data_IF_526305880897
#
_entry.id   IF_526305880897
#
_cell.length_a   1.000
_cell.length_b   1.000
_cell.length_c   1.000
_cell.angle_alpha   90.00
_cell.angle_beta   90.00
_cell.angle_gamma   90.00
#
_symmetry.space_group_name_H-M   'P 1'
#
loop_
_entity.id
_entity.type
_entity.pdbx_description
1 polymer ?
#
# COMPACT_ATOMS: atom_id res chain seq x y z
N UNK A 1 23.62 1.17 0.33
CA UNK A 1 23.21 0.31 -0.28
C UNK A 1 22.14 0.68 -1.32
N UNK A 2 22.32 0.25 -2.56
CA UNK A 2 21.49 0.58 -3.38
C UNK A 2 19.98 0.08 -3.05
N UNK A 3 18.75 0.50 -3.74
CA UNK A 3 17.35 0.47 -3.76
C UNK A 3 17.13 -0.74 -3.63
N UNK A 4 17.41 -1.39 -4.67
CA UNK A 4 17.11 -3.23 -5.48
C UNK A 4 17.44 -3.76 -3.98
N UNK A 5 18.98 -3.52 -3.68
CA UNK A 5 19.57 -4.27 -2.09
C UNK A 5 17.91 -4.46 -1.28
N UNK A 6 18.17 -3.26 -0.57
CA UNK A 6 17.17 -2.95 0.47
C UNK A 6 15.70 -3.40 0.26
N UNK A 7 15.18 -3.29 -1.04
CA UNK A 7 14.02 -3.97 -1.26
C UNK A 7 13.96 -5.57 -0.72
N UNK A 8 15.46 -6.44 -1.83
CA UNK A 8 15.48 -7.61 -1.55
C UNK A 8 15.62 -8.38 0.12
N UNK A 9 16.11 -7.15 0.79
CA UNK A 9 16.17 -7.62 2.23
C UNK A 9 15.21 -7.27 3.39
N UNK A 10 14.19 -6.24 3.09
CA UNK A 10 12.98 -6.73 3.46
C UNK A 10 12.18 -7.37 3.14
N UNK A 11 12.52 -8.19 1.89
CA UNK A 11 11.60 -8.91 1.27
C UNK A 11 12.31 -10.43 2.12
N UNK A 12 13.21 -10.23 2.52
CA UNK A 12 13.89 -11.76 2.73
C UNK A 12 13.43 -11.41 4.44
N UNK A 13 13.62 -10.39 4.87
CA UNK A 13 12.79 -10.47 6.36
C UNK A 13 10.97 -10.86 6.52
N UNK A 14 10.52 -10.35 5.44
CA UNK A 14 9.11 -10.48 5.50
C UNK A 14 8.81 -12.52 5.63
N UNK A 15 9.92 -13.06 5.00
CA UNK A 15 9.33 -14.81 4.65
C UNK A 15 9.79 -15.16 6.06
N UNK A 16 10.70 -14.07 7.17
CA UNK A 16 10.52 -15.05 8.41
C UNK A 16 8.93 -15.25 8.82
N UNK A 17 7.84 -14.04 8.88
CA UNK A 17 6.86 -14.61 9.03
C UNK A 17 5.48 -15.04 8.21
N UNK A 18 6.29 -16.04 7.68
CA UNK A 18 5.43 -16.71 6.56
C UNK A 18 5.49 -18.02 6.90
N UNK A 19 4.44 -18.49 7.69
CA UNK A 19 4.51 -19.95 8.58
C UNK A 19 3.91 -20.94 7.12
N UNK A 20 4.03 -22.53 7.81
CA UNK A 20 3.26 -23.53 6.81
C UNK A 20 2.11 -23.74 7.23
N UNK A 21 1.53 -23.66 5.79
CA UNK A 21 -0.21 -23.54 5.92
C UNK A 21 -1.04 -21.91 6.00
N UNK A 22 -0.16 -21.14 5.81
CA UNK A 22 -0.57 -20.06 5.79
C UNK A 22 -1.28 -19.30 4.39
N UNK A 23 -2.09 -18.95 4.28
CA UNK A 23 -3.39 -18.16 3.73
C UNK A 23 -2.75 -16.64 3.76
N UNK A 24 -2.29 -16.27 2.38
CA UNK A 24 -1.16 -14.75 2.40
C UNK A 24 -2.45 -14.03 1.39
N UNK A 25 -2.44 -12.46 1.76
CA UNK A 25 -2.52 -11.75 0.87
C UNK A 25 -1.28 -10.91 0.27
N UNK A 26 -0.96 -10.89 -0.79
CA UNK A 26 0.09 -10.86 -1.86
C UNK A 26 -0.13 -9.54 -2.92
N UNK A 27 0.70 -8.55 -1.81
CA UNK A 27 -0.19 -6.79 -2.61
C UNK A 27 0.60 -6.80 -4.07
N UNK A 28 1.42 -5.56 -3.80
CA UNK A 28 1.94 -5.04 -5.64
C UNK A 28 2.96 -4.41 -5.59
N UNK A 29 3.91 -4.01 -6.30
CA UNK A 29 4.94 -3.40 -6.48
C UNK A 29 6.40 -4.38 -6.58
N UNK A 30 7.35 -3.43 -6.66
CA UNK A 30 8.61 -3.85 -6.95
C UNK A 30 9.33 -4.43 -5.63
N UNK A 31 8.91 -3.91 -4.51
CA UNK A 31 9.30 -4.79 -3.39
C UNK A 31 8.84 -6.55 -3.19
N UNK A 32 7.40 -6.02 -3.04
CA UNK A 32 6.49 -7.58 -3.11
C UNK A 32 6.94 -8.49 -4.43
N UNK A 33 7.67 -7.85 -5.62
CA UNK A 33 8.02 -8.79 -6.81
C UNK A 33 9.69 -9.52 -6.25
N UNK A 34 10.19 -8.95 -5.36
CA UNK A 34 11.32 -9.39 -4.92
C UNK A 34 10.86 -10.54 -3.64
N UNK A 35 9.71 -10.10 -3.02
CA UNK A 35 9.16 -10.98 -1.74
C UNK A 35 8.38 -12.69 -2.44
N UNK A 36 7.72 -12.09 -3.89
CA UNK A 36 6.71 -13.48 -4.38
C UNK A 36 8.07 -14.23 -5.07
N UNK A 37 9.22 -14.01 -5.75
CA UNK A 37 10.46 -14.56 -6.57
C UNK A 37 10.84 -15.26 -4.91
N UNK A 38 10.95 -14.93 -3.82
CA UNK A 38 11.65 -15.63 -2.36
C UNK A 38 10.73 -16.67 -2.54
N UNK A 39 9.58 -16.38 -1.54
CA UNK A 39 8.72 -16.98 -1.59
C UNK A 39 7.85 -17.98 -2.16
N UNK A 40 8.19 -18.25 -3.79
CA UNK A 40 8.28 -19.09 -4.83
C UNK A 40 9.58 -20.38 -4.79
N UNK A 41 10.57 -19.53 -4.00
CA UNK A 41 11.56 -20.50 -3.97
C UNK A 41 11.49 -21.47 -2.43
N UNK A 42 10.84 -20.38 -1.45
CA UNK A 42 10.20 -21.50 -0.45
C UNK A 42 9.86 -22.32 -0.64
N UNK A 43 8.39 -22.30 -1.67
CA UNK A 43 7.44 -23.21 -1.83
C UNK A 43 7.67 -24.17 -3.02
N UNK A 44 9.22 -23.87 -3.76
CA UNK A 44 9.73 -25.10 -4.62
C UNK A 44 10.16 -26.11 -3.33
N UNK A 45 11.21 -25.77 -2.18
CA UNK A 45 11.63 -25.74 -1.01
C UNK A 45 10.86 -26.81 0.20
N UNK A 46 9.43 -26.71 -0.34
CA UNK A 46 7.84 -27.30 0.50
C UNK A 46 7.03 -26.53 1.13
N UNK A 47 7.36 -25.58 1.57
CA UNK A 47 6.75 -24.61 2.27
C UNK A 47 5.32 -24.90 1.57
N UNK A 48 3.71 -24.68 2.12
CA UNK A 48 2.86 -24.98 1.75
C UNK A 48 2.19 -23.48 1.88
N UNK A 49 1.75 -23.08 1.18
CA UNK A 49 0.81 -22.15 1.04
C UNK A 49 -0.48 -21.52 0.07
N UNK A 50 -1.31 -20.63 0.25
CA UNK A 50 -2.26 -20.37 -0.96
C UNK A 50 -2.04 -18.77 -0.33
N UNK A 51 -2.07 -18.73 -1.83
CA UNK A 51 -2.07 -16.37 -1.88
C UNK A 51 -3.61 -16.14 -2.47
N UNK A 52 -3.48 -14.92 -2.00
CA UNK A 52 -4.77 -13.85 -2.93
C UNK A 52 -3.79 -12.76 -3.48
N UNK A 53 -3.73 -12.32 -4.43
CA UNK A 53 -3.10 -11.26 -5.17
C UNK A 53 -3.91 -10.01 -5.59
N UNK A 54 -3.19 -9.30 -5.27
CA UNK A 54 -4.49 -7.52 -5.21
C UNK A 54 -3.98 -7.06 -6.50
N UNK A 55 -3.36 -7.97 -7.64
CA UNK A 55 -3.57 -7.36 -9.05
C UNK A 55 -2.94 -8.44 -10.19
N UNK A 56 -3.58 -8.76 -11.50
CA UNK A 56 -3.44 -9.28 -12.30
C UNK A 56 -1.95 -9.11 -12.25
N UNK A 57 -0.87 -8.46 -12.41
CA UNK A 57 0.07 -8.22 -12.43
C UNK A 57 1.13 -9.63 -11.62
N UNK A 58 0.76 -9.20 -10.07
CA UNK A 58 0.97 -9.96 -8.86
C UNK A 58 0.42 -11.58 -9.19
N UNK A 59 -0.71 -11.54 -9.60
CA UNK A 59 -1.08 -12.89 -9.50
C UNK A 59 0.27 -13.66 -10.82
N UNK A 60 0.12 -13.18 -11.80
CA UNK A 60 0.85 -14.20 -13.08
C UNK A 60 2.48 -14.09 -12.30
N UNK A 61 2.51 -13.24 -11.89
CA UNK A 61 4.09 -13.42 -11.05
C UNK A 61 4.42 -14.76 -9.90
N UNK A 62 2.99 -14.67 -9.00
CA UNK A 62 2.95 -15.68 -8.32
C UNK A 62 3.11 -16.98 -9.40
N UNK A 63 2.27 -17.25 -10.09
CA UNK A 63 2.04 -18.48 -10.96
C UNK A 63 3.44 -18.36 -11.53
N UNK A 64 4.09 -17.67 -12.05
CA UNK A 64 5.32 -18.14 -12.93
C UNK A 64 6.48 -18.13 -11.84
N UNK A 65 6.23 -18.21 -10.63
CA UNK A 65 7.32 -18.40 -9.39
C UNK A 65 6.82 -19.86 -8.61
N UNK A 66 5.17 -20.29 -9.01
CA UNK A 66 5.18 -21.53 -8.43
C UNK A 66 3.98 -21.01 -7.26
N UNK A 67 4.10 -19.91 -6.53
CA UNK A 67 3.44 -20.04 -5.76
C UNK A 67 1.94 -20.29 -6.18
N UNK A 68 1.15 -21.39 -5.20
CA UNK A 68 -0.48 -21.05 -5.30
C UNK A 68 -1.39 -20.09 -5.29
N UNK A 69 -2.22 -19.79 -6.11
CA UNK A 69 -2.76 -18.75 -6.16
C UNK A 69 -4.57 -18.62 -5.87
N UNK A 70 -5.63 -18.47 -5.01
CA UNK A 70 -6.72 -18.67 -4.91
C UNK A 70 -7.51 -16.97 -5.38
N UNK A 71 -8.88 -17.38 -4.98
CA UNK A 71 -9.67 -16.15 -4.77
C UNK A 71 -10.23 -15.40 -3.48
N UNK A 72 -10.42 -14.33 -3.40
CA UNK A 72 -11.07 -13.93 -1.79
C UNK A 72 -12.67 -14.82 -1.58
N UNK A 73 -13.66 -15.37 -3.04
CA UNK A 73 -14.19 -15.88 -3.06
C UNK A 73 -14.37 -17.36 -2.75
N UNK A 74 -13.44 -17.76 -2.64
CA UNK A 74 -12.34 -19.39 -2.06
C UNK A 74 -12.77 -19.04 -0.79
N UNK A 75 -11.21 -17.97 -0.28
CA UNK A 75 -10.86 -18.12 0.68
C UNK A 75 -10.78 -16.46 1.01
N UNK A 76 -11.96 -16.30 2.08
CA UNK A 76 -12.41 -15.19 2.41
C UNK A 76 -12.09 -14.73 3.28
N UNK A 77 -11.39 -15.06 4.43
CA UNK A 77 -10.05 -14.57 5.32
C UNK A 77 -8.36 -15.18 4.64
N UNK A 78 -7.79 -14.40 5.31
CA UNK A 78 -6.36 -14.36 5.11
C UNK A 78 -5.67 -13.83 6.27
N UNK A 79 -4.48 -15.11 6.37
CA UNK A 79 -3.47 -15.14 7.93
C UNK A 79 -2.86 -13.91 8.09
N UNK A 80 -2.40 -13.54 6.59
CA UNK A 80 -0.89 -12.45 6.70
C UNK A 80 -1.07 -11.40 5.33
N UNK A 81 -1.80 -10.53 5.27
CA UNK A 81 -0.95 -9.62 4.06
C UNK A 81 0.14 -9.13 3.99
N UNK A 82 0.84 -9.10 3.17
CA UNK A 82 2.37 -8.74 2.90
C UNK A 82 2.15 -7.64 1.07
N UNK A 83 2.63 -6.55 1.55
CA UNK A 83 2.33 -5.65 1.12
C UNK A 83 3.16 -3.98 0.73
N UNK A 84 3.48 -3.61 0.25
CA UNK A 84 4.78 -2.46 -0.20
C UNK A 84 3.68 -0.83 0.40
N UNK A 85 4.53 0.19 0.44
CA UNK A 85 3.78 1.52 0.52
C UNK A 85 3.98 2.67 -0.13
N UNK A 86 3.80 3.10 -1.10
CA UNK A 86 4.26 4.74 -1.20
C UNK A 86 5.03 5.67 -0.54
N UNK A 87 4.02 5.95 0.75
CA UNK A 87 4.53 6.73 1.86
C UNK A 87 3.84 5.71 3.22
N UNK A 88 5.02 5.95 4.15
CA UNK A 88 4.68 5.38 5.48
C UNK A 88 4.64 6.65 6.54
N UNK A 89 3.44 7.30 7.70
CA UNK A 89 3.64 8.15 8.49
C UNK A 89 3.70 7.54 9.65
N UNK A 90 3.30 8.60 10.47
CA UNK A 90 3.20 7.98 11.85
C UNK A 90 1.95 7.55 12.22
N UNK A 91 2.35 6.34 13.15
CA UNK A 91 1.05 5.31 13.49
C UNK A 91 1.06 4.43 12.73
N UNK A 92 1.44 4.38 11.99
CA UNK A 92 1.36 3.57 10.34
C UNK A 92 0.35 3.80 9.75
N UNK A 93 -0.12 4.86 9.47
CA UNK A 93 -0.73 5.52 8.25
C UNK A 93 -0.20 5.24 7.27
N UNK A 94 -0.91 5.13 6.20
CA UNK A 94 0.33 4.88 4.61
C UNK A 94 -0.87 5.70 3.59
N UNK A 95 0.09 5.95 2.54
CA UNK A 95 -0.21 6.34 1.23
C UNK A 95 -0.01 5.33 0.52
N UNK A 96 -0.86 4.51 -0.47
CA UNK A 96 -0.51 3.16 -1.46
C UNK A 96 -1.32 3.41 -2.77
N UNK A 97 -1.07 2.38 -3.88
CA UNK A 97 -1.45 2.65 -4.84
C UNK A 97 -0.72 3.56 -5.58
N UNK A 98 0.51 3.84 -5.92
CA UNK A 98 1.61 3.86 -6.76
C UNK A 98 1.27 3.12 -8.00
N UNK A 99 0.84 1.78 -8.06
CA UNK A 99 1.11 0.62 -8.78
C UNK A 99 -0.81 0.64 -9.69
N UNK A 100 -1.54 1.09 -9.28
CA UNK A 100 -2.52 1.20 -9.50
C UNK A 100 -3.68 0.33 -8.89
N UNK A 101 -3.23 -0.24 -7.78
CA UNK A 101 -3.78 -1.57 -7.35
C UNK A 101 -4.84 -1.27 -6.01
N UNK A 102 -4.72 0.21 -5.78
CA UNK A 102 -4.95 0.20 -4.34
C UNK A 102 -6.68 0.08 -3.99
N UNK A 103 -7.36 0.19 -4.57
CA UNK A 103 -9.04 -0.92 -4.18
C UNK A 103 -8.70 -2.94 -3.88
N UNK A 104 -7.83 -3.58 -4.72
CA UNK A 104 -7.57 -4.93 -4.20
C UNK A 104 -7.01 -4.75 -3.61
N UNK A 105 -5.81 -4.04 -3.49
CA UNK A 105 -4.87 -4.20 -1.97
C UNK A 105 -5.50 -3.93 -0.16
N UNK A 106 -6.53 -2.81 -0.23
CA UNK A 106 -7.01 -2.46 0.41
C UNK A 106 -8.33 -3.52 0.62
N UNK A 107 -9.08 -3.92 -0.11
CA UNK A 107 -9.88 -5.20 0.45
C UNK A 107 -9.19 -6.44 1.08
N UNK A 108 -7.97 -6.84 0.21
CA UNK A 108 -7.15 -7.82 0.39
C UNK A 108 -6.68 -7.89 2.05
N UNK A 109 -6.01 -6.58 2.46
CA UNK A 109 -5.69 -6.00 3.34
C UNK A 109 -7.17 -6.19 4.92
N UNK A 110 -8.09 -5.97 4.54
CA UNK A 110 -9.35 -5.81 4.87
C UNK A 110 -9.79 -7.60 5.71
N UNK A 111 -9.68 -8.24 4.59
CA UNK A 111 -9.48 -10.01 4.29
C UNK A 111 -8.45 -10.37 5.46
N UNK A 112 -7.65 -9.50 5.65
CA UNK A 112 -6.37 -10.12 6.49
C UNK A 112 -6.26 -10.01 7.93
N UNK A 113 -5.77 -10.95 8.57
CA UNK A 113 -6.05 -10.59 10.39
C UNK A 113 -5.01 -9.67 10.59
N UNK A 114 -3.74 -9.41 9.65
CA UNK A 114 -2.72 -8.70 9.99
C UNK A 114 -1.96 -8.11 8.70
N UNK A 115 -1.45 -6.79 8.45
CA UNK A 115 -1.09 -6.67 7.46
C UNK A 115 0.63 -5.90 7.61
N UNK A 116 1.45 -6.84 7.08
CA UNK A 116 2.29 -6.47 7.24
C UNK A 116 3.23 -5.72 5.83
N UNK A 117 3.72 -4.32 6.28
CA UNK A 117 4.54 -3.55 5.17
C UNK A 117 6.16 -3.31 4.91
N UNK A 118 6.31 -3.97 3.85
CA UNK A 118 7.89 -3.97 3.18
C UNK A 118 8.37 -2.83 2.34
N UNK A 119 9.45 -2.27 2.74
CA UNK A 119 9.74 -0.59 2.16
C UNK A 119 10.86 -0.66 2.14
N UNK A 120 11.85 0.16 1.78
CA UNK A 120 12.95 0.95 2.08
C UNK A 120 12.66 1.96 2.79
N UNK A 121 13.71 2.54 3.41
CA UNK A 121 14.05 3.93 4.71
C UNK A 121 13.35 5.44 3.69
N UNK A 122 13.30 5.50 2.17
CA UNK A 122 12.66 6.69 1.70
C UNK A 122 11.14 6.44 1.51
N UNK A 123 10.47 5.61 2.07
CA UNK A 123 9.23 5.65 2.26
C UNK A 123 8.59 6.26 3.61
N UNK A 124 9.70 5.96 4.65
CA UNK A 124 9.38 6.94 5.80
C UNK A 124 9.08 8.25 5.79
N UNK A 125 7.75 9.01 5.72
CA UNK A 125 7.56 10.56 6.07
C UNK A 125 7.73 10.54 7.53
N UNK A 126 7.68 12.34 8.04
CA UNK A 126 7.07 13.00 8.92
C UNK A 126 5.47 12.96 9.25
N UNK A 127 4.84 13.46 7.38
CA UNK A 127 3.50 13.47 7.06
C UNK A 127 3.55 12.68 5.90
N UNK A 128 2.13 12.57 5.80
CA UNK A 128 1.83 12.22 4.65
C UNK A 128 1.66 13.35 3.40
N UNK A 129 1.45 13.00 2.22
CA UNK A 129 1.30 13.84 0.48
C UNK A 129 1.96 14.20 0.25
N UNK A 130 3.07 13.74 0.42
CA UNK A 130 5.00 13.83 -0.61
C UNK A 130 4.52 13.49 -1.76
N UNK A 131 3.96 12.28 -1.78
CA UNK A 131 3.48 11.35 -2.85
C UNK A 131 1.71 11.71 -2.97
N UNK A 132 1.80 11.61 -4.23
CA UNK A 132 0.38 12.29 -5.00
C UNK A 132 -0.83 11.06 -4.57
N UNK A 133 -1.55 11.37 -3.92
CA UNK A 133 -2.90 10.61 -2.83
C UNK A 133 -3.23 9.77 -4.31
N UNK A 134 -3.44 8.87 -4.51
CA UNK A 134 -4.29 8.18 -5.88
C UNK A 134 -5.71 7.98 -5.37
N UNK A 135 -6.93 8.57 -5.87
CA UNK A 135 -8.50 8.73 -5.97
C UNK A 135 -8.94 7.55 -6.66
N UNK A 136 -9.27 6.65 -6.76
CA UNK A 136 -9.63 5.60 -7.62
C UNK A 136 -11.25 6.14 -8.01
N UNK A 137 -11.83 6.34 -9.10
CA UNK A 137 -12.60 6.88 -9.25
C UNK A 137 -13.76 6.42 -10.49
N UNK A 138 -14.87 5.81 -10.72
CA UNK A 138 -15.81 5.67 -12.01
C UNK A 138 -15.47 6.70 -13.29
N UNK A 139 -15.32 6.00 -14.05
CA UNK A 139 -15.55 6.29 -15.49
C UNK A 139 -16.73 6.96 -15.76
N UNK A 140 -17.72 6.98 -15.67
CA UNK A 140 -18.58 8.10 -15.45
C UNK A 140 -18.84 9.45 -14.57
N UNK A 141 -18.70 9.93 -15.54
CA UNK A 141 -19.00 11.17 -14.61
C UNK A 141 -17.91 11.65 -13.90
N UNK A 142 -16.49 11.51 -14.21
CA UNK A 142 -15.60 11.43 -13.71
C UNK A 142 -15.34 12.81 -13.57
N UNK A 143 -15.46 13.70 -14.66
CA UNK A 143 -15.07 15.20 -14.30
C UNK A 143 -16.04 16.07 -13.43
N UNK A 144 -16.78 15.61 -13.05
CA UNK A 144 -18.16 15.93 -12.31
C UNK A 144 -17.32 15.37 -10.85
N UNK A 145 -16.92 14.23 -10.37
CA UNK A 145 -16.04 13.28 -9.55
C UNK A 145 -15.28 14.55 -9.09
N UNK A 146 -14.14 14.68 -10.05
CA UNK A 146 -12.82 15.33 -10.24
C UNK A 146 -13.33 16.83 -9.43
N UNK A 147 -14.26 17.30 -9.79
CA UNK A 147 -14.89 18.90 -8.99
C UNK A 147 -15.19 18.47 -7.32
N UNK A 148 -16.19 17.32 -7.50
CA UNK A 148 -16.69 17.33 -6.14
C UNK A 148 -15.04 16.95 -5.19
N UNK A 149 -14.25 16.45 -5.43
CA UNK A 149 -12.68 16.04 -5.10
C UNK A 149 -12.19 17.33 -4.21
N UNK A 150 -11.92 18.52 -5.70
CA UNK A 150 -11.28 19.26 -5.30
C UNK A 150 -12.36 20.39 -4.28
N UNK A 151 -13.85 20.51 -4.35
CA UNK A 151 -14.39 20.91 -3.09
C UNK A 151 -13.98 20.46 -1.82
N UNK A 152 -13.70 19.04 -1.64
CA UNK A 152 -13.32 18.51 -0.68
C UNK A 152 -12.22 19.28 -0.10
N UNK A 153 -10.78 18.79 -1.08
CA UNK A 153 -10.02 19.88 -0.69
C UNK A 153 -10.03 21.08 -0.36
N UNK A 154 -10.11 21.79 -1.39
CA UNK A 154 -10.67 23.20 -0.70
C UNK A 154 -11.26 23.49 0.25
N UNK A 155 -11.91 22.50 0.98
CA UNK A 155 -12.35 22.52 2.47
C UNK A 155 -11.69 22.56 3.45
N UNK A 156 -11.08 21.44 3.08
CA UNK A 156 -9.83 20.99 4.14
C UNK A 156 -8.21 21.75 4.02
N UNK A 157 -8.42 22.71 3.20
CA UNK A 157 -7.55 23.83 2.88
C UNK A 157 -6.03 22.51 2.36
N UNK A 158 -6.13 21.91 1.73
CA UNK A 158 -6.01 22.02 0.57
C UNK A 158 -5.29 22.43 -0.94
N UNK A 159 -4.24 22.15 -1.41
CA UNK A 159 -4.03 22.86 -2.74
C UNK A 159 -2.84 22.18 -3.40
N UNK A 160 -3.13 21.91 -4.95
CA UNK A 160 -2.51 21.71 -5.64
C UNK A 160 -3.04 21.04 -6.68
N UNK A 161 -2.64 20.14 -7.97
CA UNK A 161 -2.64 19.38 -9.04
C UNK A 161 -3.93 18.26 -8.83
N UNK A 162 -4.86 17.97 -9.53
CA UNK A 162 -6.02 16.79 -9.37
C UNK A 162 -5.80 16.48 -10.86
N UNK A 163 -4.25 15.25 -10.69
CA UNK A 163 -4.05 14.59 -12.61
C UNK A 163 -4.66 13.42 -12.73
N UNK A 164 -5.20 13.57 -13.73
CA UNK A 164 -5.81 11.68 -14.02
C UNK A 164 -4.72 11.62 -14.84
N UNK A 165 -4.71 10.17 -13.71
CA UNK A 165 -3.57 8.89 -14.47
C UNK A 165 -3.63 8.56 -15.64
N UNK A 166 -2.26 8.86 -16.09
CA UNK A 166 -2.49 8.45 -17.66
C UNK A 166 -1.54 7.18 -18.04
N UNK A 167 -2.12 5.92 -18.81
CA UNK A 167 -1.02 5.24 -19.42
C UNK A 167 -0.19 5.36 -21.02
N UNK A 168 0.85 6.32 -21.43
CA UNK A 168 0.75 6.90 -22.37
C UNK A 168 -0.35 7.80 -22.41
N UNK A 169 -1.30 7.58 -24.20
CA UNK A 169 -2.15 8.62 -24.63
C UNK A 169 -3.40 8.18 -24.14
N UNK A 170 -3.59 7.39 -23.23
CA UNK A 170 -4.89 6.95 -22.87
C UNK A 170 -5.16 7.10 -21.13
N UNK A 171 -6.26 7.18 -20.43
CA UNK A 171 -6.60 6.98 -19.20
C UNK A 171 -5.75 5.51 -18.49
N UNK A 172 -5.07 5.64 -17.96
CA UNK A 172 -4.85 4.34 -17.09
C UNK A 172 -5.98 3.52 -16.44
N UNK A 173 -6.48 2.42 -16.68
CA UNK A 173 -7.60 2.00 -16.19
C UNK A 173 -6.90 0.81 -15.21
N UNK A 174 -7.46 0.42 -13.94
CA UNK A 174 -7.24 -0.40 -12.59
C UNK A 174 -7.63 -1.97 -13.29
N UNK A 175 -7.41 -2.86 -12.23
CA UNK A 175 -8.15 -3.97 -12.61
C UNK A 175 -9.17 -3.97 -12.53
N UNK A 176 -10.50 -3.14 -11.96
CA UNK A 176 -11.50 -3.26 -11.42
C UNK A 176 -12.69 -2.18 -12.55
N UNK A 177 -11.53 -1.81 -13.53
CA UNK A 177 -12.51 -1.15 -14.86
C UNK A 177 -12.23 0.18 -14.25
N UNK A 178 -11.84 0.91 -13.50
CA UNK A 178 -12.05 2.33 -12.88
C UNK A 178 -10.64 3.28 -13.28
N UNK A 179 -10.75 4.54 -13.58
CA UNK A 179 -9.74 5.41 -13.66
C UNK A 179 -8.95 6.22 -12.19
N UNK A 180 -7.83 6.57 -12.33
CA UNK A 180 -7.14 7.19 -10.89
C UNK A 180 -6.49 8.58 -11.51
N UNK A 181 -7.47 9.24 -10.36
CA UNK A 181 -6.90 10.69 -10.15
C UNK A 181 -5.80 10.62 -9.08
N UNK A 182 -4.51 11.54 -9.37
CA UNK A 182 -3.18 11.53 -8.72
C UNK A 182 -3.98 13.21 -8.00
N UNK A 183 -3.49 13.26 -6.88
CA UNK A 183 -3.90 14.24 -5.97
C UNK A 183 -2.63 15.23 -5.39
N UNK A 184 -2.01 15.55 -5.77
CA UNK A 184 -0.40 16.19 -5.33
C UNK A 184 -0.83 17.32 -4.56
N UNK A 185 -1.40 17.19 -3.05
CA UNK A 185 -1.13 18.29 -2.56
C UNK A 185 0.45 18.54 -1.25
N UNK A 186 0.84 17.47 -1.34
CA UNK A 186 2.72 17.85 -0.73
C UNK A 186 2.30 17.29 0.63
N UNK A 187 1.31 18.02 1.69
CA UNK A 187 1.12 17.76 3.28
C UNK A 187 -0.45 17.35 3.42
N UNK A 188 -0.99 16.09 3.81
CA UNK A 188 -2.27 15.98 4.21
C UNK A 188 -2.32 16.29 5.96
N UNK A 189 -2.56 16.96 6.55
CA UNK A 189 -2.47 16.78 8.04
C UNK A 189 -3.72 16.02 8.88
N UNK A 190 -5.14 16.23 8.13
CA UNK A 190 -6.10 15.68 8.22
C UNK A 190 -6.78 14.34 7.73
N UNK A 191 -5.53 12.84 7.90
CA UNK A 191 -6.13 12.04 6.48
C UNK A 191 -7.03 11.14 6.87
N UNK A 192 -7.42 11.24 8.54
CA UNK A 192 -8.90 10.66 8.42
C UNK A 192 -9.89 11.73 7.76
N UNK A 193 -9.97 12.63 8.69
CA UNK A 193 -10.80 13.34 7.55
C UNK A 193 -11.44 13.43 6.21
N UNK A 194 -9.95 13.62 5.50
CA UNK A 194 -9.84 13.77 3.96
C UNK A 194 -10.28 12.03 3.42
N UNK A 195 -10.42 10.85 4.45
CA UNK A 195 -10.45 9.51 3.88
C UNK A 195 -12.09 9.72 4.14
N UNK A 196 -12.44 10.51 5.51
CA UNK A 196 -14.06 9.90 5.24
C UNK A 196 -15.04 11.19 4.06
N UNK A 197 -14.35 12.09 3.88
CA UNK A 197 -15.12 13.12 2.96
C UNK A 197 -14.83 12.69 1.67
N UNK A 198 -14.07 11.71 1.07
CA UNK A 198 -13.77 11.04 -0.15
C UNK A 198 -14.52 10.58 -0.58
N UNK A 199 -14.70 9.32 0.79
CA UNK A 199 -15.72 7.91 0.23
C UNK A 199 -17.07 8.59 0.78
N UNK A 200 -17.20 10.23 1.23
CA UNK A 200 -18.89 10.80 0.77
C UNK A 200 -19.20 11.46 -0.52
N UNK A 201 -18.53 11.31 -1.61
CA UNK A 201 -18.69 11.61 -3.08
C UNK A 201 -19.00 10.33 -3.95
N UNK A 202 -19.74 10.32 -4.64
CA UNK A 202 -20.29 9.64 -5.26
C UNK A 202 -19.34 9.33 -6.46
N UNK A 203 -19.22 8.81 -6.79
CA UNK A 203 -18.22 8.44 -8.21
C UNK A 203 -16.52 7.97 -7.61
N UNK A 204 -15.85 8.37 -6.34
CA UNK A 204 -15.07 8.01 -5.58
C UNK A 204 -15.51 6.55 -5.61
N UNK A 205 -14.71 5.42 -5.67
CA UNK A 205 -14.59 4.07 -5.42
C UNK A 205 -14.05 3.72 -4.33
N UNK A 206 -12.37 4.26 -3.94
CA UNK A 206 -11.70 4.20 -3.24
C UNK A 206 -10.59 5.12 -2.98
N UNK A 207 -9.65 5.45 -2.17
CA UNK A 207 -8.61 6.51 -2.41
C UNK A 207 -7.00 5.51 -1.42
N UNK A 208 -5.77 5.64 -1.62
CA UNK A 208 -4.80 4.89 -1.57
C UNK A 208 -4.35 5.69 -0.03
N UNK A 209 -5.56 6.01 0.95
CA UNK A 209 -4.82 6.42 2.64
C UNK A 209 -5.59 4.90 3.08
N UNK A 210 -4.63 4.43 3.31
CA UNK A 210 -4.96 3.45 4.45
C UNK A 210 -4.32 3.21 5.58
N UNK A 211 -5.20 3.83 6.61
CA UNK A 211 -5.36 4.16 8.07
C UNK A 211 -5.84 2.66 9.07
N UNK A 212 -5.01 2.32 9.68
CA UNK A 212 -5.58 1.38 10.97
C UNK A 212 -5.36 0.36 10.19
N UNK A 213 -4.77 0.10 8.98
CA UNK A 213 -4.81 -1.57 8.61
C UNK A 213 -3.36 -2.20 8.82
N UNK A 214 -2.54 -1.26 8.51
CA UNK A 214 -0.84 -1.58 9.07
C UNK A 214 -0.41 -1.82 10.14
N UNK A 215 -0.47 -3.68 10.59
CA UNK A 215 -0.08 -4.09 11.64
C UNK A 215 1.39 -3.75 11.56
N UNK A 216 2.07 -3.82 11.26
CA UNK A 216 3.24 -3.63 11.58
C UNK A 216 4.30 -3.32 9.76
N UNK A 217 5.62 -2.93 10.02
CA UNK A 217 6.13 -2.46 8.66
C UNK A 217 7.73 -2.90 8.83
N UNK A 218 8.90 -3.91 8.10
CA UNK A 218 9.76 -4.23 7.73
C UNK A 218 10.55 -2.71 6.50
N UNK A 219 11.57 -2.15 7.53
CA UNK A 219 12.18 -1.38 6.89
C UNK A 219 13.39 -1.68 6.75
N UNK A 220 14.09 -1.74 5.36
CA UNK A 220 15.46 -1.67 5.26
C UNK A 220 15.81 -0.18 5.09
N UNK A 221 16.89 -0.49 5.95
CA UNK A 221 17.90 0.78 6.31
C UNK A 221 19.36 0.73 4.78
N UNK A 222 19.63 2.48 4.70
CA UNK A 222 20.45 2.49 3.79
C UNK A 222 21.61 2.05 4.36
N UNK A 223 21.94 1.59 5.97
CA UNK A 223 23.31 1.77 6.45
C UNK A 223 22.86 0.01 6.49
N UNK A 224 22.15 -1.37 5.88
CA UNK A 224 22.46 -2.10 6.04
C UNK A 224 21.62 -2.90 6.98
N UNK A 225 20.60 -1.80 7.88
CA UNK A 225 19.90 -2.88 9.41
C UNK A 225 18.48 -3.49 8.67
N UNK A 226 17.52 -3.73 9.92
CA UNK A 226 16.30 -4.09 9.39
C UNK A 226 15.78 -3.17 10.51
N UNK A 227 14.59 -2.41 10.27
CA UNK A 227 14.01 -1.84 11.51
C UNK A 227 12.61 -2.79 11.44
N UNK A 228 11.90 -2.94 12.44
CA UNK A 228 10.79 -3.71 12.22
C UNK A 228 9.80 -2.49 13.42
N UNK A 229 8.83 -1.89 12.43
CA UNK A 229 8.05 -0.87 13.07
C UNK A 229 6.79 -1.84 13.47
N UNK A 230 6.21 -1.59 14.69
CA UNK A 230 4.55 -1.62 15.03
C UNK A 230 4.05 0.39 15.66
N UNK A 231 2.77 0.20 15.61
CA UNK A 231 2.24 1.35 15.80
C UNK A 231 2.37 1.93 17.02
N UNK A 232 2.60 1.32 18.29
CA UNK A 232 2.86 1.49 19.14
C UNK A 232 4.68 2.07 19.36
N UNK A 233 5.15 1.20 19.13
CA UNK A 233 6.65 1.40 19.30
C UNK A 233 6.94 3.37 18.10
N UNK A 234 6.02 3.28 17.13
CA UNK A 234 6.09 4.66 16.47
C UNK A 234 5.59 5.95 16.93
N UNK A 235 4.96 5.98 18.26
CA UNK A 235 4.80 6.37 19.30
C UNK A 235 6.05 7.31 20.47
N UNK A 236 6.83 6.14 20.97
CA UNK A 236 8.23 6.31 21.69
C UNK A 236 9.10 6.58 20.79
N UNK A 237 9.46 6.79 19.95
CA UNK A 237 10.60 7.15 19.34
C UNK A 237 10.55 9.11 19.10
N UNK A 238 8.84 8.96 18.91
CA UNK A 238 8.81 10.78 18.63
C UNK A 238 8.63 11.19 19.94
N UNK A 239 8.86 10.98 21.07
CA UNK A 239 8.80 11.30 22.29
C UNK A 239 9.89 11.90 22.52
N UNK A 240 10.79 10.91 22.58
CA UNK A 240 12.28 11.39 22.94
C UNK A 240 13.07 12.74 21.88
N UNK A 241 12.63 12.90 20.78
CA UNK A 241 13.20 13.98 20.37
C UNK A 241 12.54 15.46 20.48
N UNK A 242 11.09 15.57 21.03
CA UNK A 242 10.54 16.46 21.46
C UNK A 242 10.87 16.77 22.98
N UNK A 243 11.43 16.12 23.50
CA UNK A 243 11.66 16.04 24.96
C UNK A 243 12.99 17.01 24.97
N UNK A 244 13.69 17.01 23.99
CA UNK A 244 14.75 17.48 24.15
C UNK A 244 15.41 18.70 23.51
N UNK A 245 14.11 19.54 22.87
CA UNK A 245 13.83 20.65 21.82
C UNK A 245 13.34 21.71 22.62
N UNK A 246 13.18 21.68 23.94
CA UNK A 246 12.82 22.49 24.78
C UNK A 246 14.07 23.14 26.13
#
# INVERSE_FOLDING_TARGET
MNVQQLKKMAAVKALEFVEDGMRLGIGTGSTVNEFIRLLGKRVGDGLRVTGVSTSLYSEQLCRKFGVPISTLEQIPELDLDIDGADEIGPEMTLIKGGGGALLHEKIVASASRAMLIIADETKMVKRLGAFALPIEVNPFGMHTTRRAIKKVADDLGLSGEIALRMNGETPFETDGGHFIFDASWGCILQPKLLSDALLAIPGVVEHGLFLGLASRAIIAMADGQIKVLEPFNFREDNLHEDMLAQ
#
